data_IF_508316631808
#
_entry.id   IF_508316631808
#
_cell.length_a   1.000
_cell.length_b   1.000
_cell.length_c   1.000
_cell.angle_alpha   90.00
_cell.angle_beta   90.00
_cell.angle_gamma   90.00
#
_symmetry.space_group_name_H-M   'P 1'
#
loop_
_entity.id
_entity.type
_entity.pdbx_description
1 polymer ?
#
# COMPACT_ATOMS: atom_id res chain seq x y z
N UNK A 1 24.10 -26.28 -31.86
CA UNK A 1 25.24 -26.54 -30.67
C UNK A 1 26.22 -25.29 -30.08
N UNK A 2 26.53 -25.06 -31.30
CA UNK A 2 27.73 -24.08 -31.24
C UNK A 2 27.32 -22.93 -30.45
N UNK A 3 26.10 -22.09 -30.54
CA UNK A 3 25.29 -21.17 -29.84
C UNK A 3 25.01 -20.93 -28.37
N UNK A 4 24.08 -22.84 -28.25
CA UNK A 4 24.29 -23.04 -26.88
C UNK A 4 25.78 -23.30 -25.83
N UNK A 5 26.47 -23.78 -26.48
CA UNK A 5 27.84 -23.82 -25.74
C UNK A 5 28.58 -22.36 -25.89
N UNK A 6 28.49 -21.23 -26.54
CA UNK A 6 28.56 -20.57 -26.29
C UNK A 6 27.75 -19.38 -25.09
N UNK A 7 26.68 -19.52 -25.22
CA UNK A 7 26.03 -19.27 -23.87
C UNK A 7 26.41 -19.82 -22.89
N UNK A 8 26.48 -21.17 -22.69
CA UNK A 8 26.68 -21.62 -21.31
C UNK A 8 28.12 -21.09 -21.12
N UNK A 9 29.06 -20.80 -21.68
CA UNK A 9 30.59 -20.31 -21.09
C UNK A 9 29.76 -18.52 -20.72
N UNK A 10 29.41 -18.23 -21.12
CA UNK A 10 28.58 -16.48 -20.80
C UNK A 10 28.19 -16.43 -19.15
N UNK A 11 28.14 -17.40 -19.07
CA UNK A 11 27.43 -17.89 -17.60
C UNK A 11 28.51 -18.51 -16.58
N UNK A 12 29.38 -18.66 -17.25
CA UNK A 12 30.69 -19.05 -15.99
C UNK A 12 31.12 -18.15 -15.30
N UNK A 13 31.27 -16.92 -14.75
CA UNK A 13 31.09 -15.93 -13.89
C UNK A 13 30.00 -15.73 -13.00
N UNK A 14 30.01 -16.31 -11.70
CA UNK A 14 29.08 -15.87 -10.85
C UNK A 14 29.08 -14.50 -10.53
N UNK A 15 30.11 -13.75 -10.19
CA UNK A 15 30.39 -12.60 -9.75
C UNK A 15 29.77 -11.80 -10.96
N UNK A 16 30.01 -11.88 -11.81
CA UNK A 16 29.32 -11.24 -13.38
C UNK A 16 27.77 -11.35 -13.03
N UNK A 17 26.96 -12.73 -12.99
CA UNK A 17 26.36 -12.75 -13.13
C UNK A 17 25.04 -11.92 -12.09
N UNK A 18 25.52 -11.99 -10.89
CA UNK A 18 24.89 -11.44 -9.34
C UNK A 18 25.12 -9.59 -9.85
N UNK A 19 26.32 -9.26 -10.45
CA UNK A 19 26.34 -8.05 -10.71
C UNK A 19 25.39 -7.58 -11.48
N UNK A 20 24.88 -8.48 -12.58
CA UNK A 20 24.43 -8.09 -13.86
C UNK A 20 22.85 -8.29 -13.37
N UNK A 21 22.65 -9.33 -12.12
CA UNK A 21 21.25 -9.30 -11.88
C UNK A 21 20.80 -8.29 -10.55
N UNK A 22 21.67 -7.50 -10.69
CA UNK A 22 21.66 -5.95 -9.49
C UNK A 22 21.42 -5.01 -10.44
N UNK A 23 21.87 -4.81 -11.47
CA UNK A 23 21.74 -4.08 -12.26
C UNK A 23 20.22 -4.16 -13.08
N UNK A 24 19.85 -5.75 -13.65
CA UNK A 24 18.97 -5.66 -14.43
C UNK A 24 17.59 -5.52 -13.24
N UNK A 25 17.97 -5.46 -11.89
CA UNK A 25 16.80 -5.37 -10.50
C UNK A 25 16.50 -3.70 -11.33
N UNK A 26 17.53 -2.95 -10.93
CA UNK A 26 17.26 -1.43 -11.13
C UNK A 26 17.10 -1.00 -12.25
N UNK A 27 17.14 -1.44 -13.66
CA UNK A 27 16.72 -1.00 -14.84
C UNK A 27 15.60 -1.39 -14.96
N UNK A 28 14.84 -2.51 -14.20
CA UNK A 28 13.31 -3.22 -14.12
C UNK A 28 12.45 -2.02 -13.49
N UNK A 29 13.36 -1.32 -12.47
CA UNK A 29 12.39 -0.47 -11.60
C UNK A 29 12.20 0.74 -12.47
N UNK A 30 13.07 1.52 -12.66
CA UNK A 30 13.34 2.68 -13.78
C UNK A 30 12.63 2.24 -15.31
N UNK A 31 12.44 1.23 -16.12
CA UNK A 31 11.64 0.85 -16.87
C UNK A 31 10.07 1.18 -16.28
N UNK A 32 9.49 0.11 -15.38
CA UNK A 32 8.37 0.07 -14.27
C UNK A 32 7.83 1.97 -14.48
N UNK A 33 8.57 2.47 -13.23
CA UNK A 33 8.60 3.81 -12.91
C UNK A 33 8.12 5.09 -14.17
N UNK A 34 9.10 4.64 -14.91
CA UNK A 34 9.00 5.43 -16.31
C UNK A 34 7.47 5.14 -16.83
N UNK A 35 7.29 3.90 -16.85
CA UNK A 35 5.98 3.60 -17.93
C UNK A 35 4.86 4.04 -17.19
N UNK A 36 4.88 4.08 -15.95
CA UNK A 36 3.99 4.38 -14.68
C UNK A 36 3.87 6.17 -14.92
N UNK A 37 4.76 6.70 -14.75
CA UNK A 37 4.78 7.94 -14.92
C UNK A 37 4.29 8.82 -16.44
N UNK A 38 4.40 7.61 -17.59
CA UNK A 38 3.81 8.27 -18.64
C UNK A 38 2.72 7.88 -19.13
N UNK A 39 1.91 6.84 -18.22
CA UNK A 39 0.26 6.58 -18.77
C UNK A 39 -0.39 6.99 -17.24
N UNK A 40 0.22 7.89 -16.36
CA UNK A 40 -0.31 8.24 -15.04
C UNK A 40 -1.46 9.36 -15.49
N UNK A 41 -1.26 10.28 -16.39
CA UNK A 41 -1.92 11.55 -16.77
C UNK A 41 -2.43 11.60 -17.69
N UNK A 42 -2.05 10.70 -18.80
CA UNK A 42 -3.73 9.96 -20.06
C UNK A 42 -4.20 9.32 -19.54
N UNK A 43 -4.16 8.24 -18.22
CA UNK A 43 -5.47 7.52 -17.58
C UNK A 43 -5.87 8.48 -16.51
N UNK A 44 -5.98 9.61 -16.24
CA UNK A 44 -6.55 10.24 -15.26
C UNK A 44 -6.16 9.82 -13.71
N UNK A 45 -4.99 9.57 -13.73
CA UNK A 45 -4.31 9.62 -12.09
C UNK A 45 -3.29 10.38 -12.46
N UNK A 46 -3.32 10.77 -10.77
CA UNK A 46 -2.32 11.55 -10.03
C UNK A 46 -0.84 11.16 -9.85
N UNK A 47 0.49 11.38 -10.09
CA UNK A 47 1.62 10.69 -9.07
C UNK A 47 1.94 11.49 -7.80
N UNK A 48 1.56 10.78 -6.48
CA UNK A 48 1.62 11.07 -5.57
C UNK A 48 2.90 10.86 -4.44
N UNK A 49 3.73 9.84 -4.89
CA UNK A 49 5.17 9.65 -4.40
C UNK A 49 6.04 9.11 -5.88
N UNK A 50 7.41 9.65 -4.94
CA UNK A 50 8.08 8.98 -6.40
C UNK A 50 9.34 8.82 -4.93
N UNK A 51 9.73 7.46 -5.11
CA UNK A 51 11.14 7.16 -4.59
C UNK A 51 12.12 6.82 -5.32
N UNK A 52 13.36 7.62 -5.23
CA UNK A 52 14.49 7.30 -5.70
C UNK A 52 15.88 6.64 -4.60
N UNK A 53 15.90 5.40 -5.46
CA UNK A 53 17.11 4.75 -3.91
C UNK A 53 16.81 5.05 -2.89
N UNK A 54 15.45 4.86 -2.57
CA UNK A 54 14.98 4.87 -1.02
C UNK A 54 14.76 6.48 -0.89
N UNK A 55 14.99 7.54 -1.17
CA UNK A 55 14.69 8.87 -1.05
C UNK A 55 13.22 9.21 -1.26
N UNK A 56 12.29 9.13 -0.58
CA UNK A 56 10.93 9.50 -0.87
C UNK A 56 10.75 10.73 -1.06
N UNK A 57 9.50 10.93 -2.24
CA UNK A 57 9.11 12.45 -2.77
C UNK A 57 7.79 12.00 -2.36
N UNK A 58 7.14 13.15 -2.24
CA UNK A 58 5.66 13.21 -1.87
C UNK A 58 5.20 14.77 -2.58
N UNK A 59 4.05 14.55 -3.31
CA UNK A 59 3.76 15.81 -4.20
C UNK A 59 2.26 16.26 -2.91
N UNK A 60 2.52 17.82 -2.83
CA UNK A 60 2.04 18.62 -1.79
C UNK A 60 0.59 18.96 -2.69
N UNK A 61 -0.59 19.32 -1.52
CA UNK A 61 -1.59 19.39 -2.18
C UNK A 61 -1.51 21.09 -3.15
N UNK A 62 -0.01 22.08 -2.70
CA UNK A 62 -0.28 23.25 -3.23
C UNK A 62 0.69 22.40 -4.56
N UNK A 63 1.38 21.43 -4.67
CA UNK A 63 2.16 20.97 -6.50
C UNK A 63 3.63 20.64 -5.93
N UNK A 64 3.90 21.44 -5.18
CA UNK A 64 5.67 21.59 -4.46
C UNK A 64 5.90 19.74 -4.04
N UNK A 65 6.98 19.36 -4.59
CA UNK A 65 7.80 18.13 -4.60
C UNK A 65 8.29 18.44 -2.98
N UNK A 66 8.16 17.52 -1.89
CA UNK A 66 9.43 17.81 -0.62
C UNK A 66 9.95 16.03 -0.35
N UNK A 67 11.05 15.89 0.02
CA UNK A 67 11.71 14.68 0.70
C UNK A 67 10.62 14.67 1.96
N UNK A 68 9.71 13.31 2.16
CA UNK A 68 8.67 13.05 3.43
C UNK A 68 9.53 11.78 4.04
N UNK A 69 10.91 11.37 3.62
CA UNK A 69 11.68 10.44 4.54
C UNK A 69 12.70 9.69 3.72
N UNK A 70 13.50 8.83 4.50
CA UNK A 70 14.75 7.81 3.85
C UNK A 70 14.26 6.05 3.97
N UNK A 71 13.83 5.49 2.61
CA UNK A 71 13.29 3.98 2.49
C UNK A 71 14.58 3.16 2.67
N UNK A 72 14.68 2.12 2.61
CA UNK A 72 14.99 0.90 2.16
C UNK A 72 14.79 0.75 1.21
N UNK A 73 15.25 0.90 -0.33
CA UNK A 73 14.96 1.01 -1.31
C UNK A 73 15.99 1.00 -2.97
N UNK A 74 15.77 -0.01 -3.79
CA UNK A 74 16.70 0.24 -4.91
C UNK A 74 15.80 0.77 -5.97
N UNK A 75 16.76 1.41 -6.52
CA UNK A 75 15.97 2.19 -8.03
C UNK A 75 15.02 3.35 -7.66
N UNK A 76 14.14 2.78 -9.23
CA UNK A 76 12.71 4.20 -9.23
C UNK A 76 11.32 3.42 -8.31
N UNK A 77 10.71 3.55 -7.63
CA UNK A 77 9.31 3.77 -7.48
C UNK A 77 8.35 4.74 -7.58
N UNK A 78 7.39 4.48 -8.33
CA UNK A 78 6.48 5.68 -8.41
C UNK A 78 5.01 5.40 -8.03
N UNK A 79 4.60 5.93 -7.43
CA UNK A 79 3.01 6.19 -6.54
C UNK A 79 2.10 6.57 -7.16
N UNK A 80 0.84 6.35 -7.76
CA UNK A 80 -0.17 7.29 -8.53
C UNK A 80 -1.48 6.78 -7.39
N UNK A 81 -1.79 7.68 -7.75
CA UNK A 81 -3.49 7.44 -7.11
C UNK A 81 -4.25 8.09 -8.58
N UNK A 82 -5.64 7.86 -8.25
CA UNK A 82 -6.59 8.76 -9.18
C UNK A 82 -6.84 10.16 -8.45
N UNK A 83 -7.00 11.32 -9.68
CA UNK A 83 -6.98 12.03 -9.86
C UNK A 83 -8.63 12.82 -9.41
N UNK A 84 -9.17 12.66 -8.42
CA UNK A 84 -10.57 12.93 -7.60
C UNK A 84 -11.22 13.63 -8.00
N UNK A 85 -10.26 14.97 -8.40
CA UNK A 85 -10.64 16.60 -8.97
C UNK A 85 -11.31 16.22 -10.19
N UNK A 86 -10.70 15.29 -11.41
CA UNK A 86 -10.85 15.28 -12.22
C UNK A 86 -11.92 14.23 -12.48
N UNK A 87 -12.11 13.37 -11.59
CA UNK A 87 -13.22 12.21 -11.54
C UNK A 87 -14.31 12.37 -10.95
N UNK A 88 -14.95 13.74 -10.56
CA UNK A 88 -15.78 13.76 -9.59
C UNK A 88 -17.16 13.54 -10.03
N UNK A 89 -17.15 13.35 -11.54
CA UNK A 89 -18.57 12.86 -12.36
C UNK A 89 -18.76 11.40 -12.53
N UNK A 90 -17.18 10.60 -11.89
CA UNK A 90 -17.63 9.33 -12.58
C UNK A 90 -17.73 8.18 -11.45
N UNK A 91 -18.46 7.56 -11.77
CA UNK A 91 -19.35 6.64 -10.92
C UNK A 91 -17.67 5.55 -10.42
N UNK A 92 -18.07 5.29 -9.11
CA UNK A 92 -16.98 4.40 -8.64
C UNK A 92 -16.59 2.96 -9.37
N UNK A 93 -17.92 2.18 -10.24
CA UNK A 93 -17.36 0.94 -10.82
C UNK A 93 -16.16 1.45 -12.06
N UNK A 94 -16.71 2.36 -12.34
CA UNK A 94 -15.78 2.85 -13.61
C UNK A 94 -14.40 3.24 -12.96
N UNK A 95 -14.47 4.14 -11.56
CA UNK A 95 -12.83 4.51 -11.60
C UNK A 95 -12.10 2.99 -11.34
N UNK A 96 -12.37 2.11 -10.50
CA UNK A 96 -12.25 0.83 -10.30
C UNK A 96 -11.84 0.16 -11.59
N UNK A 97 -12.84 0.13 -12.73
CA UNK A 97 -12.55 -0.34 -14.04
C UNK A 97 -10.97 0.17 -14.34
N UNK A 98 -11.44 1.75 -14.75
CA UNK A 98 -10.01 2.42 -15.00
C UNK A 98 -8.64 1.84 -14.53
N UNK A 99 -8.86 1.70 -13.08
CA UNK A 99 -7.65 1.54 -12.10
C UNK A 99 -6.85 -0.04 -12.17
N UNK A 100 -8.09 -0.95 -13.03
CA UNK A 100 -7.90 -2.10 -13.53
C UNK A 100 -6.89 -1.81 -14.70
N UNK A 101 -7.58 -1.30 -15.12
CA UNK A 101 -7.01 -0.96 -16.98
C UNK A 101 -5.52 -0.38 -16.87
N UNK A 102 -5.37 0.76 -15.84
CA UNK A 102 -4.07 1.47 -15.98
C UNK A 102 -2.94 0.18 -15.19
N UNK A 103 -3.28 -0.78 -14.12
CA UNK A 103 -2.68 -2.08 -13.72
C UNK A 103 -2.07 -2.48 -15.07
N UNK A 104 -2.90 -3.01 -15.72
CA UNK A 104 -2.96 -3.68 -16.58
C UNK A 104 -1.97 -3.86 -17.86
N UNK A 105 -2.81 -2.19 -18.63
CA UNK A 105 -2.08 -1.82 -19.39
C UNK A 105 -0.82 -1.03 -18.98
N UNK A 106 -0.03 -0.50 -18.54
CA UNK A 106 1.13 -0.57 -17.61
C UNK A 106 2.34 -1.55 -17.56
N UNK A 107 1.26 -3.07 -17.16
CA UNK A 107 2.24 -4.01 -16.78
C UNK A 107 2.02 -4.54 -18.15
N UNK A 108 1.61 -4.60 -19.51
CA UNK A 108 1.95 -4.90 -21.08
C UNK A 108 3.13 -4.28 -21.35
N UNK A 109 2.74 -3.12 -21.07
CA UNK A 109 3.68 -1.90 -22.18
C UNK A 109 5.20 -2.06 -21.44
N UNK A 110 5.51 -2.23 -20.10
CA UNK A 110 6.67 -2.37 -19.24
C UNK A 110 7.48 -3.94 -19.76
N UNK A 111 6.34 -5.14 -20.33
CA UNK A 111 6.73 -6.60 -20.94
C UNK A 111 6.99 -6.10 -22.35
N UNK A 112 6.51 -5.61 -22.84
CA UNK A 112 6.89 -5.49 -24.11
C UNK A 112 7.98 -4.45 -24.31
N UNK A 113 8.69 -3.40 -23.93
CA UNK A 113 10.31 -2.49 -23.42
C UNK A 113 10.70 -3.46 -23.00
N UNK A 114 10.37 -4.46 -22.17
CA UNK A 114 11.71 -5.46 -21.77
C UNK A 114 11.53 -6.66 -23.06
N UNK A 115 10.87 -7.18 -23.45
CA UNK A 115 11.48 -8.04 -24.49
C UNK A 115 12.24 -7.59 -25.78
N UNK A 116 11.88 -6.07 -25.87
CA UNK A 116 12.43 -5.36 -27.07
C UNK A 116 13.94 -5.13 -26.44
N UNK A 117 13.99 -4.66 -25.44
CA UNK A 117 15.14 -4.40 -24.68
C UNK A 117 16.23 -5.72 -25.08
N UNK A 118 15.47 -7.26 -24.18
CA UNK A 118 16.12 -8.62 -24.44
C UNK A 118 16.84 -8.38 -25.66
N UNK A 119 16.14 -8.54 -26.85
CA UNK A 119 16.59 -8.59 -28.48
C UNK A 119 17.09 -7.88 -28.55
N UNK A 120 17.38 -6.78 -28.54
CA UNK A 120 18.37 -5.86 -28.94
C UNK A 120 19.79 -6.15 -28.18
N UNK A 121 19.87 -6.56 -27.24
CA UNK A 121 20.66 -6.75 -26.44
C UNK A 121 21.45 -8.60 -26.67
N UNK A 122 20.85 -9.55 -26.96
CA UNK A 122 20.64 -10.12 -27.50
C UNK A 122 21.37 -10.22 -28.91
N UNK A 123 20.73 -9.60 -30.01
CA UNK A 123 21.87 -9.22 -31.40
C UNK A 123 23.08 -8.78 -30.67
N UNK A 124 23.34 -7.76 -29.76
CA UNK A 124 24.68 -7.05 -29.64
C UNK A 124 25.59 -8.30 -28.88
N UNK A 125 25.27 -9.03 -28.43
CA UNK A 125 25.64 -10.44 -27.93
C UNK A 125 26.68 -11.38 -29.30
N UNK A 126 25.70 -11.44 -30.51
CA UNK A 126 26.48 -12.16 -31.07
C UNK A 126 27.41 -10.80 -31.91
N UNK A 127 27.26 -9.82 -32.02
CA UNK A 127 28.12 -8.82 -32.49
C UNK A 127 29.03 -7.80 -31.54
N UNK A 128 29.47 -8.92 -30.22
CA UNK A 128 30.43 -7.94 -29.34
C UNK A 128 31.59 -8.86 -29.84
N UNK A 129 32.74 -8.00 -29.48
CA UNK A 129 34.06 -8.04 -29.75
C UNK A 129 34.84 -8.86 -28.98
N UNK A 130 34.45 -8.95 -27.96
CA UNK A 130 35.00 -9.73 -26.65
C UNK A 130 33.76 -10.73 -25.98
N UNK A 131 34.56 -11.74 -25.77
CA UNK A 131 33.72 -12.53 -24.95
C UNK A 131 32.77 -12.23 -23.44
N UNK A 132 33.81 -10.94 -22.75
CA UNK A 132 32.98 -10.55 -21.56
C UNK A 132 32.26 -9.58 -21.97
N UNK A 133 32.53 -8.97 -22.74
CA UNK A 133 31.33 -8.24 -23.44
C UNK A 133 29.75 -8.69 -23.76
N UNK A 134 29.98 -9.24 -24.68
CA UNK A 134 29.27 -10.61 -24.74
C UNK A 134 28.13 -10.95 -23.86
N UNK A 135 28.93 -11.60 -22.91
CA UNK A 135 28.55 -11.55 -21.49
C UNK A 135 27.63 -10.90 -20.31
N UNK A 136 28.11 -9.94 -20.86
CA UNK A 136 27.34 -8.40 -19.89
C UNK A 136 26.17 -8.36 -20.67
N UNK A 137 26.07 -8.40 -22.08
CA UNK A 137 24.37 -8.10 -22.74
C UNK A 137 23.77 -8.90 -22.38
N UNK A 138 24.61 -10.22 -22.41
CA UNK A 138 23.36 -11.18 -22.61
C UNK A 138 22.76 -11.37 -21.41
N UNK A 139 23.53 -11.46 -20.04
CA UNK A 139 23.16 -11.44 -18.82
C UNK A 139 22.54 -9.89 -18.30
N UNK A 140 22.64 -8.77 -18.52
CA UNK A 140 21.64 -8.02 -18.14
C UNK A 140 20.58 -7.87 -18.78
N UNK A 141 20.28 -8.05 -20.08
CA UNK A 141 19.13 -8.43 -21.32
C UNK A 141 18.10 -9.29 -20.27
N UNK A 142 18.73 -10.99 -19.87
CA UNK A 142 18.34 -11.79 -19.58
C UNK A 142 17.48 -11.37 -18.32
N UNK A 143 18.41 -11.38 -16.82
CA UNK A 143 17.93 -10.35 -16.27
C UNK A 143 16.86 -9.68 -16.10
N UNK A 144 16.95 -8.25 -16.93
CA UNK A 144 16.20 -7.46 -16.83
C UNK A 144 14.37 -8.04 -17.21
N UNK A 145 14.79 -8.81 -18.28
CA UNK A 145 13.59 -9.76 -18.97
C UNK A 145 12.93 -10.22 -17.83
N UNK A 146 13.43 -11.32 -16.94
CA UNK A 146 13.08 -12.17 -16.02
C UNK A 146 12.74 -11.53 -15.18
N UNK A 147 12.77 -9.79 -14.22
CA UNK A 147 12.44 -9.47 -13.37
C UNK A 147 10.65 -8.44 -13.69
N UNK A 148 11.29 -8.30 -14.89
CA UNK A 148 9.71 -7.60 -16.01
C UNK A 148 8.67 -8.72 -15.48
N UNK A 149 9.43 -9.84 -16.47
CA UNK A 149 7.86 -11.60 -16.13
C UNK A 149 7.82 -11.75 -14.53
N UNK A 150 8.45 -11.53 -13.90
CA UNK A 150 8.41 -11.71 -12.41
C UNK A 150 7.44 -10.92 -12.10
N UNK A 151 7.86 -9.70 -11.88
CA UNK A 151 6.63 -8.76 -11.96
C UNK A 151 5.30 -8.58 -12.26
N UNK A 152 4.92 -8.86 -13.78
CA UNK A 152 3.74 -9.00 -14.25
C UNK A 152 2.76 -10.16 -14.03
N UNK A 153 3.33 -11.22 -13.58
CA UNK A 153 3.05 -12.65 -12.86
C UNK A 153 2.65 -12.14 -11.33
N UNK A 154 3.56 -11.46 -10.72
CA UNK A 154 2.71 -11.08 -9.52
C UNK A 154 1.45 -9.93 -9.60
N UNK A 155 1.77 -9.39 -10.61
CA UNK A 155 0.61 -8.15 -10.77
C UNK A 155 -0.74 -8.81 -11.35
N UNK A 156 -0.57 -9.83 -11.88
CA UNK A 156 -2.11 -10.77 -12.76
C UNK A 156 -2.21 -11.16 -11.58
N UNK A 157 -1.49 -12.14 -10.67
CA UNK A 157 -1.87 -13.10 -9.52
C UNK A 157 -2.56 -11.97 -8.39
N UNK A 158 -1.97 -10.88 -8.20
CA UNK A 158 -2.93 -10.05 -7.43
C UNK A 158 -4.32 -9.90 -8.27
N UNK A 159 -4.31 -9.25 -9.36
CA UNK A 159 -5.12 -9.26 -9.88
C UNK A 159 -6.59 -10.32 -9.68
N UNK A 160 -6.04 -11.38 -10.08
CA UNK A 160 -6.69 -12.45 -10.26
C UNK A 160 -7.30 -12.98 -8.47
N UNK A 161 -6.44 -12.54 -7.69
CA UNK A 161 -7.05 -12.54 -6.08
C UNK A 161 -8.49 -11.63 -5.71
N UNK A 162 -7.89 -9.98 -6.14
CA UNK A 162 -8.99 -9.39 -5.77
C UNK A 162 -10.40 -9.35 -6.20
N UNK A 163 -10.13 -9.85 -7.66
CA UNK A 163 -11.35 -10.37 -8.32
C UNK A 163 -11.88 -11.70 -8.22
N UNK A 164 -11.07 -12.66 -7.45
CA UNK A 164 -11.77 -14.20 -7.04
C UNK A 164 -12.49 -14.06 -6.20
N UNK A 165 -13.99 -14.39 -6.24
CA UNK A 165 -15.28 -14.60 -5.10
C UNK A 165 -14.64 -16.03 -4.18
N UNK A 166 -13.97 -16.45 -4.40
CA UNK A 166 -13.02 -17.52 -3.35
C UNK A 166 -12.13 -17.52 -2.73
N UNK A 167 -11.60 -16.04 -2.64
CA UNK A 167 -10.34 -15.69 -2.05
C UNK A 167 -10.98 -13.94 -0.87
N UNK A 168 -10.12 -14.00 0.11
CA UNK A 168 -10.37 -12.99 0.97
C UNK A 168 -10.02 -11.71 0.63
N UNK A 169 -9.29 -11.51 -0.68
CA UNK A 169 -9.02 -10.73 -1.08
C UNK A 169 -10.47 -9.95 -1.93
N UNK A 170 -11.23 -10.92 -3.15
CA UNK A 170 -12.99 -10.73 -2.99
C UNK A 170 -13.56 -10.65 -2.38
N UNK A 171 -13.53 -11.04 -1.43
CA UNK A 171 -14.63 -10.83 -0.38
C UNK A 171 -14.49 -9.43 -0.06
N UNK A 172 -13.14 -8.75 0.41
CA UNK A 172 -12.75 -7.53 0.89
C UNK A 172 -13.62 -6.55 0.02
N UNK A 173 -12.87 -6.84 -1.43
CA UNK A 173 -13.35 -5.91 -2.53
C UNK A 173 -15.17 -5.54 -2.27
N UNK A 174 -15.46 -6.84 -2.21
CA UNK A 174 -17.05 -6.42 -2.38
C UNK A 174 -17.83 -5.82 -1.23
N UNK A 175 -17.02 -6.19 0.54
CA UNK A 175 -17.12 -5.13 1.55
C UNK A 175 -16.63 -3.43 1.35
N UNK A 176 -15.95 -3.41 0.49
CA UNK A 176 -15.13 -2.03 0.26
C UNK A 176 -16.48 -1.47 -0.97
N UNK A 177 -17.02 -2.51 -1.86
CA UNK A 177 -18.28 -1.87 -2.96
C UNK A 177 -18.85 -1.61 -2.12
N UNK A 178 -19.47 -1.99 -1.10
CA UNK A 178 -20.67 -1.89 -0.14
C UNK A 178 -20.53 -0.15 0.04
N UNK A 179 -19.62 -0.78 0.97
CA UNK A 179 -19.10 0.81 1.95
C UNK A 179 -18.80 2.34 0.89
N UNK A 180 -18.71 2.19 -0.43
CA UNK A 180 -18.34 3.07 -1.36
C UNK A 180 -19.94 3.30 -2.37
N UNK A 181 -20.53 1.90 -1.97
CA UNK A 181 -22.23 2.30 -2.64
C UNK A 181 -23.31 3.24 -1.09
N UNK A 182 -22.54 3.40 0.29
CA UNK A 182 -22.97 4.05 1.32
C UNK A 182 -24.25 2.60 2.21
N UNK A 183 -23.22 1.85 1.93
CA UNK A 183 -24.18 0.42 2.64
C UNK A 183 -23.74 0.40 4.29
N UNK A 184 -24.75 0.94 4.91
CA UNK A 184 -23.97 1.03 6.52
C UNK A 184 -23.26 -0.16 7.17
N UNK A 185 -22.40 0.21 8.02
CA UNK A 185 -21.52 -1.36 8.15
C UNK A 185 -22.32 -2.09 9.55
N UNK A 186 -23.71 -1.69 9.67
CA UNK A 186 -24.86 -2.66 10.30
C UNK A 186 -25.59 -4.04 9.53
N UNK A 187 -25.53 -3.57 7.95
CA UNK A 187 -26.05 -4.23 7.00
C UNK A 187 -24.64 -5.22 6.02
N UNK A 188 -23.52 -4.82 6.54
CA UNK A 188 -22.75 -5.91 5.71
C UNK A 188 -22.02 -6.95 6.27
N UNK A 189 -23.05 -7.76 7.35
CA UNK A 189 -22.70 -8.83 7.99
C UNK A 189 -20.99 -9.45 8.20
N UNK A 190 -20.01 -8.67 8.17
CA UNK A 190 -18.29 -9.12 7.77
C UNK A 190 -18.59 -10.16 8.88
N UNK A 191 -17.88 -11.42 8.29
CA UNK A 191 -17.42 -12.37 9.32
C UNK A 191 -15.78 -12.48 9.35
N UNK A 192 -15.32 -13.20 10.48
CA UNK A 192 -13.99 -13.14 10.45
C UNK A 192 -13.37 -14.48 9.70
N UNK A 193 -11.77 -14.05 9.71
CA UNK A 193 -11.22 -15.07 8.72
C UNK A 193 -11.70 -16.50 8.92
N UNK A 194 -11.52 -16.66 9.87
CA UNK A 194 -11.95 -18.15 10.31
C UNK A 194 -12.87 -18.89 10.05
N UNK A 195 -14.00 -18.22 10.14
CA UNK A 195 -15.59 -18.29 9.71
C UNK A 195 -15.85 -18.45 8.05
N UNK A 196 -14.78 -17.97 7.38
CA UNK A 196 -14.72 -17.58 5.62
C UNK A 196 -14.18 -19.31 5.18
N UNK A 197 -13.27 -20.02 5.39
CA UNK A 197 -13.27 -21.18 5.00
C UNK A 197 -11.99 -21.20 4.22
N UNK A 198 -11.29 -19.99 4.07
CA UNK A 198 -10.59 -19.54 2.24
C UNK A 198 -9.70 -20.85 2.66
N UNK A 199 -8.84 -21.45 1.36
CA UNK A 199 -7.96 -22.47 1.43
C UNK A 199 -6.78 -21.97 1.72
N UNK A 200 -6.18 -20.60 1.19
CA UNK A 200 -4.88 -20.40 1.06
C UNK A 200 -4.82 -19.00 0.85
N UNK A 201 -5.14 -18.34 2.24
CA UNK A 201 -5.40 -16.28 2.56
C UNK A 201 -3.41 -16.10 2.15
N UNK A 202 -3.60 -14.86 2.06
CA UNK A 202 -2.12 -14.25 1.70
C UNK A 202 -2.04 -13.09 3.16
N UNK A 203 -0.97 -12.90 3.69
CA UNK A 203 -1.09 -11.76 4.51
C UNK A 203 -1.53 -10.94 4.37
N UNK A 204 -1.44 -10.50 3.04
CA UNK A 204 -1.45 -8.98 2.55
C UNK A 204 -3.14 -8.89 2.26
N UNK A 205 -3.88 -9.99 1.78
CA UNK A 205 -4.84 -9.99 2.12
C UNK A 205 -6.02 -10.00 3.24
N UNK A 206 -4.92 -10.57 4.36
CA UNK A 206 -5.52 -10.42 6.27
C UNK A 206 -5.45 -9.10 6.74
N UNK A 207 -4.45 -8.32 5.81
CA UNK A 207 -4.16 -7.15 6.31
C UNK A 207 -4.77 -6.55 5.81
N UNK A 208 -5.81 -6.39 4.31
CA UNK A 208 -6.50 -5.55 3.67
C UNK A 208 -8.07 -5.72 4.30
N UNK A 209 -8.12 -7.02 4.61
CA UNK A 209 -9.65 -7.02 4.75
C UNK A 209 -9.60 -6.76 6.81
N UNK A 210 -8.18 -6.93 7.35
CA UNK A 210 -8.14 -6.47 8.73
C UNK A 210 -8.71 -5.04 8.96
N UNK A 211 -8.30 -3.94 8.07
CA UNK A 211 -8.87 -2.33 7.60
C UNK A 211 -10.51 -2.42 8.00
N UNK A 212 -11.05 -2.75 6.77
CA UNK A 212 -12.22 -2.98 6.79
C UNK A 212 -12.72 -3.41 8.11
N UNK A 213 -13.09 -4.71 8.27
CA UNK A 213 -13.32 -5.92 9.70
C UNK A 213 -13.18 -5.12 10.85
N UNK A 214 -12.24 -4.44 11.34
CA UNK A 214 -11.91 -3.51 12.92
C UNK A 214 -13.00 -2.42 12.66
N UNK A 215 -12.71 -1.66 11.39
CA UNK A 215 -13.98 -0.27 11.58
C UNK A 215 -15.32 -1.10 11.60
N UNK A 216 -15.58 -2.32 10.78
CA UNK A 216 -17.17 -2.81 11.10
C UNK A 216 -17.55 -3.41 12.63
N UNK A 217 -16.39 -4.07 13.54
CA UNK A 217 -16.66 -4.17 14.63
C UNK A 217 -16.95 -2.99 15.45
N UNK A 218 -15.68 -1.97 15.39
CA UNK A 218 -16.16 -0.77 15.41
C UNK A 218 -17.15 0.20 15.41
N UNK A 219 -17.91 0.30 14.40
CA UNK A 219 -18.96 1.03 14.14
C UNK A 219 -19.96 0.02 14.39
N UNK A 220 -20.60 -0.83 14.74
CA UNK A 220 -21.18 -1.95 15.34
C UNK A 220 -21.18 -2.14 16.78
N UNK A 221 -20.07 -1.96 17.70
CA UNK A 221 -19.59 -1.85 19.14
C UNK A 221 -19.47 -3.57 19.58
N UNK A 222 -18.99 -4.07 18.49
CA UNK A 222 -18.50 -5.62 18.93
C UNK A 222 -17.08 -5.75 19.49
N UNK A 223 -17.18 -4.95 20.55
CA UNK A 223 -15.57 -4.73 21.08
C UNK A 223 -15.46 -6.10 21.58
N UNK A 224 -15.64 -7.13 21.69
CA UNK A 224 -15.62 -8.57 21.92
C UNK A 224 -15.44 -9.11 21.36
N UNK A 225 -15.16 -8.89 20.14
CA UNK A 225 -14.38 -9.55 19.00
C UNK A 225 -13.30 -8.75 18.44
N UNK A 226 -12.73 -7.55 18.77
CA UNK A 226 -11.60 -6.91 17.93
C UNK A 226 -10.77 -7.65 18.72
N UNK A 227 -10.11 -8.06 19.98
CA UNK A 227 -9.25 -9.04 20.35
C UNK A 227 -8.54 -10.40 19.17
N UNK A 228 -9.55 -10.91 18.89
CA UNK A 228 -9.35 -12.46 18.23
C UNK A 228 -8.85 -11.35 16.35
N UNK A 229 -9.37 -10.87 15.94
CA UNK A 229 -8.67 -9.77 14.47
C UNK A 229 -7.48 -9.07 15.05
N UNK A 230 -7.28 -8.31 16.24
CA UNK A 230 -5.80 -8.06 16.62
C UNK A 230 -5.13 -8.54 16.65
N UNK A 231 -5.48 -9.58 17.32
CA UNK A 231 -4.35 -11.04 17.48
C UNK A 231 -3.87 -11.62 16.10
N UNK A 232 -5.39 -11.86 15.25
CA UNK A 232 -4.59 -12.46 14.02
C UNK A 232 -4.01 -11.49 13.10
N UNK A 233 -4.19 -9.78 13.09
CA UNK A 233 -3.33 -9.43 12.19
C UNK A 233 -1.66 -9.08 12.37
N UNK A 234 -2.01 -9.31 14.11
CA UNK A 234 -0.04 -8.83 14.85
C UNK A 234 0.54 -10.11 14.43
N UNK A 235 -0.19 -11.57 14.52
CA UNK A 235 0.88 -12.57 13.65
C UNK A 235 1.46 -12.61 12.37
N UNK A 236 0.43 -11.23 11.67
CA UNK A 236 1.58 -11.13 10.18
C UNK A 236 2.20 -10.09 10.41
N UNK A 237 2.10 -9.28 10.85
CA UNK A 237 2.99 -7.89 11.05
C UNK A 237 3.88 -8.70 11.45
N UNK A 238 5.32 -7.98 10.60
CA UNK A 238 6.86 -8.52 10.90
C UNK A 238 7.29 -7.05 11.07
N UNK A 239 8.38 -6.81 11.70
CA UNK A 239 9.04 -5.59 12.42
C UNK A 239 9.63 -5.14 11.41
N UNK A 240 10.07 -5.26 10.14
CA UNK A 240 10.81 -4.70 8.90
C UNK A 240 9.73 -5.09 7.65
N UNK A 241 8.08 -4.74 7.70
CA UNK A 241 7.25 -5.26 6.46
C UNK A 241 7.14 -3.79 6.21
N UNK A 242 7.78 -3.64 4.86
CA UNK A 242 8.16 -2.67 4.46
C UNK A 242 6.77 -1.72 4.02
N UNK A 243 6.59 -0.25 3.94
CA UNK A 243 5.27 0.83 4.15
C UNK A 243 4.94 0.79 3.01
N UNK A 244 3.50 -0.30 3.01
CA UNK A 244 2.58 -0.32 2.23
C UNK A 244 1.55 0.45 2.59
N UNK A 245 1.31 1.47 2.12
CA UNK A 245 -0.22 1.88 2.95
C UNK A 245 -1.43 1.17 3.48
N UNK A 246 -1.64 -0.02 2.68
CA UNK A 246 -2.34 -0.80 4.15
C UNK A 246 -1.33 -1.48 5.42
N UNK A 247 -0.04 -1.70 4.80
CA UNK A 247 0.25 -1.80 6.61
C UNK A 247 0.57 -0.92 7.43
N UNK A 248 0.42 0.83 6.90
CA UNK A 248 0.64 2.00 7.50
C UNK A 248 -1.06 2.36 8.35
N UNK A 249 -1.97 1.84 7.16
CA UNK A 249 -3.28 1.70 7.86
C UNK A 249 -3.56 1.22 8.98
N UNK A 250 -3.53 -0.68 9.14
CA UNK A 250 -3.45 -1.39 10.17
C UNK A 250 -2.72 -1.17 11.11
N UNK A 251 -1.21 -0.80 11.06
CA UNK A 251 -0.52 0.63 12.18
C UNK A 251 -1.35 1.42 12.97
N UNK A 252 -2.20 2.14 12.16
CA UNK A 252 -2.88 3.55 12.48
C UNK A 252 -4.58 2.67 13.76
N UNK A 253 -4.88 1.88 13.06
CA UNK A 253 -5.74 0.87 13.79
C UNK A 253 -5.43 0.24 14.52
N UNK A 254 -4.39 -0.26 14.78
CA UNK A 254 -3.58 -0.75 16.55
C UNK A 254 -3.51 0.34 17.50
N UNK A 255 -2.86 1.03 16.73
CA UNK A 255 -2.50 2.61 17.59
C UNK A 255 -3.89 2.99 18.27
N UNK A 256 -5.25 3.40 17.35
CA UNK A 256 -6.23 3.51 17.94
C UNK A 256 -6.84 2.42 18.97
N UNK A 257 -6.75 1.10 18.54
CA UNK A 257 -7.16 -0.13 19.25
C UNK A 257 -6.26 -0.44 20.87
N UNK A 258 -4.98 0.23 21.05
CA UNK A 258 -4.05 0.38 21.90
C UNK A 258 -4.04 1.29 22.92
N UNK A 259 -4.34 2.59 22.13
CA UNK A 259 -4.79 3.98 22.96
C UNK A 259 -6.42 3.94 23.08
N UNK A 260 -7.11 3.05 22.94
CA UNK A 260 -8.97 3.36 23.37
C UNK A 260 -9.60 1.84 23.99
N UNK A 261 -9.12 1.13 23.13
CA UNK A 261 -10.43 -0.48 23.05
C UNK A 261 -9.97 -0.92 24.35
N UNK A 262 -8.16 -1.52 24.14
CA UNK A 262 -7.78 -1.99 24.85
C UNK A 262 -6.47 -1.29 25.32
N UNK A 263 -6.20 -0.15 26.46
CA UNK A 263 -5.26 0.48 26.54
C UNK A 263 -4.10 -0.02 27.01
N UNK A 264 -2.89 -0.11 26.32
CA UNK A 264 -2.00 -0.68 26.69
C UNK A 264 -1.05 0.20 25.68
N UNK A 265 -0.20 1.37 26.94
CA UNK A 265 0.48 1.95 25.81
C UNK A 265 1.53 1.73 25.16
N UNK A 266 2.75 1.06 25.97
CA UNK A 266 3.51 0.16 25.30
C UNK A 266 3.36 -0.42 23.84
N UNK A 267 2.12 -1.19 23.78
CA UNK A 267 1.98 -1.44 22.10
C UNK A 267 1.64 -0.34 21.56
N UNK A 268 0.79 0.46 21.93
CA UNK A 268 0.88 1.88 20.91
C UNK A 268 1.58 2.52 20.60
N UNK A 269 2.68 2.71 21.62
CA UNK A 269 3.68 3.49 21.59
C UNK A 269 4.70 2.80 20.24
N UNK A 270 5.02 1.37 20.48
CA UNK A 270 5.38 0.02 19.22
C UNK A 270 5.08 0.79 17.98
N UNK A 271 3.76 0.91 17.56
CA UNK A 271 3.01 1.09 15.99
C UNK A 271 2.81 2.53 15.71
N UNK A 272 2.79 3.31 16.55
CA UNK A 272 2.85 4.78 15.80
C UNK A 272 4.63 4.94 15.95
N UNK A 273 5.51 4.59 16.07
CA UNK A 273 7.08 5.17 15.85
C UNK A 273 7.01 4.38 14.57
N UNK A 274 6.23 3.33 13.92
CA UNK A 274 6.49 2.63 12.36
C UNK A 274 5.74 3.72 11.57
N UNK A 275 4.28 4.70 12.18
CA UNK A 275 3.89 5.46 11.42
C UNK A 275 4.02 7.12 11.73
N UNK A 276 5.28 7.05 12.52
CA UNK A 276 5.19 8.92 13.00
C UNK A 276 5.51 9.85 12.05
N UNK A 277 6.13 9.46 11.31
CA UNK A 277 6.66 10.25 10.10
C UNK A 277 5.11 10.68 9.22
N UNK A 278 4.80 9.40 8.53
CA UNK A 278 3.46 9.79 8.02
C UNK A 278 1.90 10.69 8.55
N UNK A 279 1.90 9.71 9.85
CA UNK A 279 0.66 9.90 10.74
C UNK A 279 1.35 11.53 11.69
N UNK A 280 2.19 12.33 11.79
CA UNK A 280 2.58 13.68 12.33
C UNK A 280 2.05 14.79 11.23
N UNK A 281 1.99 14.60 10.20
CA UNK A 281 2.07 15.32 9.02
C UNK A 281 0.60 15.26 8.18
N UNK A 282 -0.23 13.88 8.87
CA UNK A 282 -1.26 13.81 7.76
C UNK A 282 -2.28 14.81 8.61
N UNK A 283 -3.15 15.10 7.90
CA UNK A 283 -4.46 15.96 8.17
C UNK A 283 -5.87 15.49 7.80
N UNK A 284 -5.51 13.92 7.38
CA UNK A 284 -6.82 13.27 7.56
C UNK A 284 -7.62 13.19 9.02
N UNK A 285 -8.83 13.42 8.71
CA UNK A 285 -9.45 13.40 10.23
C UNK A 285 -9.32 12.12 10.82
N UNK A 286 -9.03 10.87 10.16
CA UNK A 286 -9.15 9.33 10.90
C UNK A 286 -7.56 9.56 11.50
N UNK A 287 -6.47 9.84 11.37
CA UNK A 287 -5.07 10.34 11.56
C UNK A 287 -5.19 11.23 12.65
N UNK A 288 -5.92 12.14 12.87
CA UNK A 288 -5.86 13.06 13.98
C UNK A 288 -6.40 12.37 14.80
N UNK A 289 -7.87 11.59 14.87
CA UNK A 289 -8.24 10.94 15.80
C UNK A 289 -7.35 10.36 16.40
N UNK A 290 -6.82 9.22 15.72
CA UNK A 290 -5.43 8.31 15.73
C UNK A 290 -4.76 9.10 17.28
N UNK A 291 -4.51 9.90 16.67
CA UNK A 291 -3.42 10.69 17.18
C UNK A 291 -3.93 11.30 18.69
N UNK A 292 -5.31 11.96 18.69
CA UNK A 292 -5.99 12.27 19.87
C UNK A 292 -5.97 11.32 21.26
N UNK A 293 -6.66 9.74 20.56
CA UNK A 293 -6.50 8.68 22.27
C UNK A 293 -4.91 8.89 22.42
N UNK A 294 -4.63 8.48 20.87
CA UNK A 294 -2.98 7.98 21.58
C UNK A 294 -2.07 9.17 22.64
N UNK A 295 -2.36 10.52 22.39
CA UNK A 295 -1.63 11.38 23.33
C UNK A 295 -2.77 11.79 24.68
N UNK A 296 -4.16 11.41 24.77
CA UNK A 296 -4.76 11.42 25.70
C UNK A 296 -4.62 10.42 26.56
N UNK A 297 -4.53 9.09 26.31
CA UNK A 297 -4.14 7.65 26.90
C UNK A 297 -3.19 7.48 27.11
N UNK A 298 -1.60 7.49 26.44
CA UNK A 298 -0.45 7.42 26.50
C UNK A 298 0.31 8.23 27.11
N UNK A 299 -0.15 9.67 27.25
CA UNK A 299 0.41 10.63 28.13
C UNK A 299 -0.34 11.80 28.78
N UNK A 300 -1.26 11.31 28.61
CA UNK A 300 -2.52 12.16 29.50
C UNK A 300 -2.37 13.74 29.13
N UNK A 301 -2.02 14.21 27.51
CA UNK A 301 -2.03 15.05 27.23
C UNK A 301 -3.37 15.60 26.77
N UNK A 302 -4.08 16.27 27.40
CA UNK A 302 -5.23 16.46 26.73
C UNK A 302 -5.35 17.85 26.04
N UNK A 303 -4.62 18.87 25.85
CA UNK A 303 -4.63 19.98 25.40
C UNK A 303 -4.26 19.25 23.98
N UNK A 304 -3.27 18.40 23.44
CA UNK A 304 -2.67 17.76 22.52
C UNK A 304 -3.80 17.45 21.84
N UNK A 305 -4.78 16.64 22.41
CA UNK A 305 -6.11 15.19 21.88
C UNK A 305 -6.93 16.30 21.78
N UNK A 306 -7.62 17.61 22.45
CA UNK A 306 -8.40 19.10 22.26
C UNK A 306 -8.01 19.39 20.68
N UNK A 307 -6.58 19.65 20.42
CA UNK A 307 -6.16 20.22 19.59
C UNK A 307 -6.57 19.39 18.35
N UNK A 308 -6.34 17.81 18.50
CA UNK A 308 -6.26 16.91 17.20
C UNK A 308 -7.62 16.64 16.82
N UNK A 309 -8.95 16.68 18.18
CA UNK A 309 -10.60 16.66 17.52
C UNK A 309 -10.79 18.03 17.03
N UNK A 310 -10.07 19.22 17.24
CA UNK A 310 -11.01 20.16 16.60
C UNK A 310 -10.54 20.42 15.22
N UNK A 311 -9.40 19.96 14.89
CA UNK A 311 -8.92 19.67 13.60
C UNK A 311 -9.46 18.50 12.89
N UNK A 312 -9.55 17.53 13.58
CA UNK A 312 -10.56 16.58 12.94
C UNK A 312 -12.11 16.94 12.36
N UNK A 313 -12.45 17.62 13.05
CA UNK A 313 -14.06 18.38 13.11
C UNK A 313 -13.83 19.15 11.93
N UNK A 314 -12.71 19.81 11.40
CA UNK A 314 -12.58 20.78 10.58
C UNK A 314 -12.30 20.44 9.71
N UNK A 315 -11.87 19.19 9.21
CA UNK A 315 -11.39 18.52 7.83
C UNK A 315 -12.48 17.51 7.17
N UNK A 316 -13.51 17.13 7.83
CA UNK A 316 -14.28 15.75 8.36
C UNK A 316 -14.71 15.79 6.66
N UNK A 317 -15.44 17.01 6.38
CA UNK A 317 -16.22 17.41 4.69
C UNK A 317 -15.63 17.50 3.59
N UNK A 318 -13.87 17.31 3.88
CA UNK A 318 -13.10 17.22 3.06
C UNK A 318 -12.48 15.63 2.37
N UNK A 319 -12.93 14.88 2.87
CA UNK A 319 -12.24 13.66 3.67
C UNK A 319 -12.54 12.81 2.87
N UNK A 320 -13.86 12.23 3.77
CA UNK A 320 -14.77 11.38 4.08
C UNK A 320 -15.96 10.93 2.98
N UNK A 321 -16.80 9.60 2.65
CA UNK A 321 -17.53 9.43 2.22
C UNK A 321 -18.85 9.45 3.20
N UNK A 322 -19.64 9.18 2.38
CA UNK A 322 -21.53 9.19 3.55
C UNK A 322 -21.14 8.42 4.89
N UNK A 323 -20.88 7.43 4.36
CA UNK A 323 -20.90 6.32 5.96
C UNK A 323 -19.28 6.04 6.58
N UNK A 324 -18.34 6.26 5.92
CA UNK A 324 -16.90 7.06 6.66
C UNK A 324 -16.94 7.83 7.12
N UNK A 325 -17.59 9.54 6.66
CA UNK A 325 -18.16 10.16 7.17
C UNK A 325 -18.84 9.92 8.51
N UNK A 326 -19.90 9.31 8.60
CA UNK A 326 -20.17 9.56 9.95
C UNK A 326 -19.72 8.01 10.71
N UNK A 327 -18.94 6.89 10.26
CA UNK A 327 -18.05 6.66 11.56
C UNK A 327 -16.68 7.85 12.01
N UNK A 328 -16.33 8.92 11.01
CA UNK A 328 -15.10 9.49 11.36
C UNK A 328 -16.01 10.26 12.56
N UNK A 329 -17.39 10.86 12.24
CA UNK A 329 -17.68 11.60 13.36
C UNK A 329 -18.55 11.09 14.42
N UNK A 330 -18.56 9.87 14.78
CA UNK A 330 -18.48 8.84 16.07
C UNK A 330 -17.38 8.28 16.94
N UNK A 331 -15.96 8.05 16.03
CA UNK A 331 -15.21 8.34 16.78
C UNK A 331 -14.50 9.72 17.10
N UNK A 332 -14.70 10.73 16.62
CA UNK A 332 -14.84 12.10 17.14
C UNK A 332 -15.26 12.37 18.30
N UNK A 333 -16.65 12.01 18.40
CA UNK A 333 -17.46 12.52 19.34
C UNK A 333 -17.16 11.14 20.33
N UNK A 334 -16.29 10.32 20.39
CA UNK A 334 -15.63 9.42 21.27
C UNK A 334 -14.23 10.12 22.12
N UNK A 335 -14.17 11.02 21.21
CA UNK A 335 -12.45 11.56 21.45
C UNK A 335 -13.02 12.24 22.66
N UNK A 336 -13.95 13.37 22.11
CA UNK A 336 -14.29 14.43 22.91
C UNK A 336 -15.07 13.86 24.13
N UNK A 337 -16.09 12.79 24.52
CA UNK A 337 -16.20 11.84 25.29
C UNK A 337 -14.92 11.79 26.57
N UNK A 338 -14.12 10.75 25.83
CA UNK A 338 -12.72 10.50 26.99
C UNK A 338 -12.23 11.92 27.41
N UNK A 339 -12.41 13.13 26.43
CA UNK A 339 -11.56 14.50 27.00
C UNK A 339 -12.38 14.69 28.16
N UNK A 340 -13.47 14.59 28.10
CA UNK A 340 -14.24 15.47 28.80
C UNK A 340 -14.25 14.65 30.14
N UNK A 341 -14.29 13.03 29.90
CA UNK A 341 -14.22 12.64 31.28
C UNK A 341 -12.72 12.03 31.87
N UNK A 342 -11.47 12.70 30.61
CA UNK A 342 -10.11 12.78 32.02
C UNK A 342 -10.16 13.57 32.64
N UNK A 343 -9.40 13.05 33.81
CA UNK A 343 -9.13 11.57 34.56
C UNK A 343 -9.72 10.82 35.47
N UNK A 344 -11.16 10.83 35.66
CA UNK A 344 -11.97 10.45 36.52
C UNK A 344 -12.24 8.69 35.75
N UNK A 345 -11.78 8.59 34.81
CA UNK A 345 -11.43 7.48 34.52
C UNK A 345 -9.99 6.17 34.39
N UNK A 346 -9.29 6.97 35.31
CA UNK A 346 -7.41 6.77 35.92
C UNK A 346 -7.50 5.95 36.93
#
# INVERSE_FOLDING_TARGET
MQYLRYLGELTYNPVLILLMAILGLVLSTFVKGLVQLAFAKPMGMKVTDIMIFGFKYTKLKNGKWEQRGKRIGIGLQVETAFDLERAANTDSKKLIAKEKAYMIVTSIVWLLIGIGAFWGLLIATFNADTYLLGSVYFLLGFWLLLFLISRFCLAVSVLSKVNSKKSLGGYTQEALSMLRSGVPFSQMNLKPISELNYKKVWDTEKHMYFLVYFEYLDANGFFDRMPEAVAEVERTMKPNMADSKIVLGVCMDLVYYYSYHNIVPGKAKEYYHRIVDDISKDTDPNAMFVKGFYELNCFGNVEVAKNCAIKALEKIDDFSTGDEREYCRKCIARLNHAIDNFPKQA
#
